data_IF_318299780501
#
_entry.id   IF_318299780501
#
_cell.length_a   1.000
_cell.length_b   1.000
_cell.length_c   1.000
_cell.angle_alpha   90.00
_cell.angle_beta   90.00
_cell.angle_gamma   90.00
#
_symmetry.space_group_name_H-M   'P 1'
#
loop_
_entity.id
_entity.type
_entity.pdbx_description
1 polymer ?
#
# COMPACT_ATOMS: atom_id res chain seq x y z
N UNK A 1 -1.34 36.52 -18.41
CA UNK A 1 -1.69 37.20 -17.13
C UNK A 1 -0.91 36.65 -15.85
N UNK A 2 0.14 37.28 -16.20
CA UNK A 2 1.48 37.35 -15.43
C UNK A 2 1.00 37.87 -13.90
N UNK A 3 0.85 36.41 -12.85
CA UNK A 3 1.17 37.10 -11.30
C UNK A 3 2.53 37.60 -11.20
N UNK A 4 2.42 38.84 -10.30
CA UNK A 4 3.79 39.88 -9.85
C UNK A 4 4.46 38.15 -8.72
N UNK A 5 5.67 38.31 -9.27
CA UNK A 5 6.23 37.32 -7.81
C UNK A 5 6.19 38.42 -6.70
N UNK A 6 5.68 38.16 -5.82
CA UNK A 6 5.34 38.87 -4.28
C UNK A 6 7.42 38.51 -3.81
N UNK A 7 8.23 39.51 -3.76
CA UNK A 7 9.25 39.64 -3.09
C UNK A 7 9.18 38.98 -2.14
N UNK A 8 10.03 38.14 -1.72
CA UNK A 8 10.11 37.11 -1.00
C UNK A 8 11.11 37.63 0.10
N UNK A 9 11.05 38.09 0.91
CA UNK A 9 11.57 39.16 2.21
C UNK A 9 12.35 38.12 2.81
N UNK A 10 14.02 37.69 2.26
CA UNK A 10 15.12 36.89 2.77
C UNK A 10 14.41 36.18 4.23
N UNK A 11 15.02 35.00 4.61
CA UNK A 11 14.09 34.55 5.44
C UNK A 11 15.29 35.00 6.61
N UNK A 12 14.87 35.68 7.70
CA UNK A 12 15.75 35.80 8.99
C UNK A 12 16.19 34.73 9.46
N UNK A 13 17.34 34.21 8.85
CA UNK A 13 17.65 33.29 9.99
C UNK A 13 18.07 33.25 11.42
N UNK A 14 17.58 32.57 12.46
CA UNK A 14 17.34 32.74 13.68
C UNK A 14 18.51 32.18 13.99
N UNK A 15 18.84 33.47 14.99
CA UNK A 15 20.27 33.14 15.91
C UNK A 15 20.35 31.99 16.19
N UNK A 16 21.67 31.40 15.22
CA UNK A 16 21.20 29.78 15.58
C UNK A 16 22.00 29.47 16.87
N UNK A 17 21.78 28.69 18.11
CA UNK A 17 22.20 28.57 19.42
C UNK A 17 23.37 27.16 18.84
N UNK A 18 24.73 27.67 19.64
CA UNK A 18 25.57 26.35 19.48
C UNK A 18 25.39 25.65 20.67
N UNK A 19 24.41 24.80 21.07
CA UNK A 19 24.78 23.96 22.01
C UNK A 19 24.41 22.79 21.61
N UNK A 20 25.28 21.87 22.56
CA UNK A 20 25.37 20.22 22.21
C UNK A 20 23.95 19.37 21.75
N UNK A 21 23.53 18.45 21.11
CA UNK A 21 22.75 17.67 21.00
C UNK A 21 21.97 16.90 22.35
N UNK A 22 22.58 16.39 23.36
CA UNK A 22 22.12 16.35 24.28
C UNK A 22 21.88 17.39 25.28
N UNK A 23 21.79 18.91 25.03
CA UNK A 23 20.97 19.72 25.80
C UNK A 23 19.75 19.74 25.72
N UNK A 24 18.79 19.91 26.73
CA UNK A 24 17.47 19.62 26.37
C UNK A 24 16.22 20.41 25.57
N UNK A 25 17.72 21.96 25.65
CA UNK A 25 16.70 23.29 24.93
C UNK A 25 17.67 23.22 22.90
N UNK A 26 17.80 22.00 22.90
CA UNK A 26 18.21 21.80 21.90
C UNK A 26 17.80 21.18 20.87
N UNK A 27 16.49 20.91 20.55
CA UNK A 27 14.68 20.01 20.28
C UNK A 27 14.44 20.79 18.86
N UNK A 28 14.78 21.92 18.37
CA UNK A 28 14.55 22.37 17.24
C UNK A 28 15.82 22.96 16.18
N UNK A 29 15.26 23.84 14.98
CA UNK A 29 15.70 24.17 13.98
C UNK A 29 16.50 25.00 14.36
N UNK A 30 16.49 26.41 15.51
CA UNK A 30 17.56 27.14 16.14
C UNK A 30 18.90 26.47 16.68
N UNK A 31 18.54 25.42 16.85
CA UNK A 31 20.17 24.85 17.31
C UNK A 31 20.70 23.71 16.36
N UNK A 32 21.80 24.56 16.17
CA UNK A 32 22.96 24.20 14.87
C UNK A 32 23.24 22.19 14.86
N UNK A 33 23.29 22.07 16.22
CA UNK A 33 23.41 20.49 16.32
C UNK A 33 21.71 19.32 16.04
N UNK A 34 20.93 19.99 16.01
CA UNK A 34 19.71 19.58 15.97
C UNK A 34 19.68 20.01 14.37
N UNK A 35 19.55 21.23 13.84
CA UNK A 35 19.75 21.07 12.48
C UNK A 35 20.39 20.04 11.46
N UNK A 36 21.82 20.16 12.15
CA UNK A 36 22.82 18.80 11.07
C UNK A 36 22.21 17.98 11.33
N UNK A 37 21.75 17.35 12.68
CA UNK A 37 20.63 15.61 12.77
C UNK A 37 19.70 15.62 12.02
N UNK A 38 18.83 16.72 11.93
CA UNK A 38 17.37 16.64 11.28
C UNK A 38 17.67 16.72 9.73
N UNK A 39 18.49 17.14 8.67
CA UNK A 39 19.32 17.38 7.51
C UNK A 39 19.61 15.93 7.27
N UNK A 40 20.61 15.15 8.18
CA UNK A 40 21.62 14.13 8.27
C UNK A 40 19.92 12.88 8.08
N UNK A 41 19.46 12.82 9.24
CA UNK A 41 17.82 12.47 8.95
C UNK A 41 17.50 12.35 7.35
N UNK A 42 17.36 13.29 7.57
CA UNK A 42 16.20 13.89 5.86
C UNK A 42 16.58 13.52 4.53
N UNK A 43 17.93 13.72 4.22
CA UNK A 43 19.18 13.04 3.44
C UNK A 43 19.29 11.51 3.23
N UNK A 44 19.34 10.94 4.41
CA UNK A 44 19.47 9.47 4.24
C UNK A 44 18.10 9.07 3.89
N UNK A 45 16.79 9.54 4.18
CA UNK A 45 15.40 9.03 3.69
C UNK A 45 14.65 10.27 3.48
N UNK A 46 14.81 10.46 2.00
CA UNK A 46 13.92 11.77 1.32
C UNK A 46 12.73 11.19 0.78
N UNK A 47 11.58 12.34 1.54
CA UNK A 47 10.32 11.84 1.64
C UNK A 47 10.04 11.48 -0.18
N UNK A 48 10.66 11.99 -1.03
CA UNK A 48 10.24 11.29 -2.33
C UNK A 48 10.08 10.05 -2.77
N UNK A 49 11.32 9.15 -2.08
CA UNK A 49 11.23 8.08 -2.32
C UNK A 49 10.51 6.92 -1.45
N UNK A 50 9.78 7.93 -0.65
CA UNK A 50 8.82 7.03 0.19
C UNK A 50 7.34 6.70 -0.64
N UNK A 51 7.06 7.66 -1.28
CA UNK A 51 5.92 8.03 -1.77
C UNK A 51 5.75 7.25 -3.61
N UNK A 52 7.11 7.16 -4.00
CA UNK A 52 7.22 5.99 -4.73
C UNK A 52 6.91 3.92 -4.50
N UNK A 53 6.75 4.40 -3.35
CA UNK A 53 6.57 2.91 -3.52
C UNK A 53 5.36 2.64 -3.49
N UNK A 54 4.37 4.16 -3.39
CA UNK A 54 2.83 3.54 -3.50
C UNK A 54 2.38 3.61 -5.29
N UNK A 55 3.46 4.22 -6.06
CA UNK A 55 3.62 3.94 -7.30
C UNK A 55 3.29 2.40 -7.77
N UNK A 56 4.20 1.58 -7.05
CA UNK A 56 4.70 0.30 -7.85
C UNK A 56 3.45 -0.70 -6.98
N UNK A 57 2.60 -0.35 -5.81
CA UNK A 57 1.21 -0.77 -6.13
C UNK A 57 0.50 -0.61 -6.65
N UNK A 58 0.12 0.71 -7.23
CA UNK A 58 -0.59 0.81 -8.56
C UNK A 58 -0.45 -0.13 -9.51
N UNK A 59 0.76 0.32 -10.08
CA UNK A 59 1.35 -0.89 -10.82
C UNK A 59 0.84 -2.52 -11.00
N UNK A 60 1.22 -2.53 -10.12
CA UNK A 60 1.03 -4.21 -9.38
C UNK A 60 -0.57 -4.51 -9.81
N UNK A 61 -1.53 -3.77 -9.40
CA UNK A 61 -3.10 -3.79 -9.04
C UNK A 61 -3.36 -3.07 -11.14
N UNK A 62 -2.72 -2.46 -11.22
CA UNK A 62 -2.62 -2.59 -13.13
C UNK A 62 -2.52 -3.36 -14.05
N UNK A 63 -1.21 -4.23 -13.53
CA UNK A 63 -0.39 -5.26 -14.44
C UNK A 63 -1.50 -6.80 -14.01
N UNK A 64 -2.10 -6.55 -12.71
CA UNK A 64 -2.95 -8.32 -13.04
C UNK A 64 -4.29 -7.43 -13.63
N UNK A 65 -4.99 -6.73 -13.61
CA UNK A 65 -6.58 -5.96 -14.20
C UNK A 65 -5.94 -6.37 -15.64
N UNK A 66 -4.89 -5.49 -15.98
CA UNK A 66 -4.14 -5.80 -17.35
C UNK A 66 -4.31 -7.36 -17.93
N UNK A 67 -3.88 -8.17 -17.22
CA UNK A 67 -3.15 -9.73 -17.02
C UNK A 67 -4.34 -10.26 -17.37
N UNK A 68 -5.73 -10.41 -16.15
CA UNK A 68 -6.95 -10.68 -16.58
C UNK A 68 -7.85 -10.26 -18.12
N UNK A 69 -7.80 -9.28 -18.10
CA UNK A 69 -8.56 -8.61 -19.57
C UNK A 69 -7.55 -9.21 -20.61
N UNK A 70 -6.19 -9.02 -20.76
CA UNK A 70 -5.95 -10.15 -21.65
C UNK A 70 -6.22 -11.69 -21.83
N UNK A 71 -6.31 -12.28 -21.03
CA UNK A 71 -6.91 -13.55 -20.51
C UNK A 71 -8.70 -13.41 -20.75
N UNK A 72 -9.22 -12.94 -20.68
CA UNK A 72 -10.07 -12.63 -20.57
C UNK A 72 -10.90 -12.73 -22.55
N UNK A 73 -9.90 -11.21 -23.12
CA UNK A 73 -9.67 -11.21 -24.42
C UNK A 73 -9.85 -12.60 -25.19
N UNK A 74 -8.35 -12.87 -24.50
CA UNK A 74 -7.91 -14.38 -25.75
C UNK A 74 -9.04 -15.31 -25.53
N UNK A 75 -9.71 -15.98 -24.69
CA UNK A 75 -10.83 -16.96 -24.30
C UNK A 75 -11.42 -16.39 -25.22
N UNK A 76 -12.57 -15.24 -25.25
CA UNK A 76 -13.07 -14.77 -25.96
C UNK A 76 -13.25 -15.05 -27.49
N UNK A 77 -11.61 -14.59 -27.85
CA UNK A 77 -11.49 -14.99 -29.42
C UNK A 77 -11.75 -16.13 -29.73
N UNK A 78 -10.92 -16.79 -29.20
CA UNK A 78 -10.82 -18.22 -28.94
C UNK A 78 -12.46 -18.95 -29.28
N UNK A 79 -12.73 -18.90 -28.36
CA UNK A 79 -14.41 -20.02 -28.37
C UNK A 79 -15.12 -18.89 -29.36
N UNK A 80 -15.14 -17.72 -30.08
CA UNK A 80 -15.57 -17.30 -30.95
C UNK A 80 -15.21 -18.03 -32.47
N UNK A 81 -14.03 -18.29 -32.46
CA UNK A 81 -13.22 -18.95 -33.98
C UNK A 81 -13.56 -20.56 -33.71
N UNK A 82 -13.46 -20.87 -32.51
CA UNK A 82 -14.04 -22.50 -32.18
C UNK A 82 -15.21 -22.57 -32.41
N UNK A 83 -16.29 -22.09 -31.98
CA UNK A 83 -17.69 -21.93 -32.27
C UNK A 83 -18.05 -22.14 -33.68
N UNK A 84 -17.61 -21.30 -34.72
CA UNK A 84 -17.54 -21.45 -36.24
C UNK A 84 -16.52 -22.63 -36.66
N UNK A 85 -15.92 -23.69 -36.08
CA UNK A 85 -15.38 -24.83 -36.45
C UNK A 85 -16.18 -25.76 -35.84
N UNK A 86 -17.11 -26.51 -36.82
CA UNK A 86 -17.62 -27.64 -36.40
C UNK A 86 -16.99 -28.87 -36.26
N UNK A 87 -16.06 -29.75 -35.26
CA UNK A 87 -15.09 -30.09 -35.03
C UNK A 87 -14.94 -30.89 -33.71
N UNK A 88 -15.50 -32.26 -33.63
CA UNK A 88 -14.70 -32.78 -32.33
C UNK A 88 -13.50 -33.35 -32.52
N UNK A 89 -12.43 -32.64 -32.36
CA UNK A 89 -11.28 -32.56 -32.05
C UNK A 89 -10.50 -32.61 -31.09
N UNK A 90 -9.66 -33.80 -30.71
CA UNK A 90 -8.67 -33.41 -29.36
C UNK A 90 -8.14 -32.49 -28.89
N UNK A 91 -8.11 -32.61 -27.33
CA UNK A 91 -7.93 -31.12 -26.96
C UNK A 91 -6.24 -30.57 -27.62
N UNK A 92 -6.00 -29.22 -27.80
CA UNK A 92 -4.95 -28.92 -27.75
C UNK A 92 -4.21 -28.73 -26.73
N UNK A 93 -3.20 -28.37 -26.78
CA UNK A 93 -1.83 -28.56 -25.51
C UNK A 93 -2.34 -27.07 -24.86
N UNK A 94 -3.07 -25.84 -25.22
CA UNK A 94 -3.45 -25.15 -24.36
C UNK A 94 -4.59 -25.40 -23.81
N UNK A 95 -5.49 -26.07 -24.07
CA UNK A 95 -6.74 -26.35 -23.49
C UNK A 95 -6.35 -27.61 -22.36
N UNK A 96 -5.41 -28.25 -22.38
CA UNK A 96 -4.70 -29.04 -21.25
C UNK A 96 -4.01 -28.25 -20.25
N UNK A 97 -3.22 -27.56 -20.62
CA UNK A 97 -2.67 -26.38 -19.77
C UNK A 97 -3.63 -25.40 -18.77
N UNK A 98 -5.06 -25.09 -19.67
CA UNK A 98 -5.82 -24.51 -19.44
C UNK A 98 -6.99 -25.38 -18.12
N UNK A 99 -7.06 -26.51 -18.76
CA UNK A 99 -7.79 -27.81 -17.58
C UNK A 99 -6.79 -27.97 -16.05
N UNK A 100 -5.53 -28.30 -16.25
CA UNK A 100 -4.52 -27.95 -15.55
C UNK A 100 -4.70 -26.86 -14.71
N UNK A 101 -4.68 -25.77 -14.82
CA UNK A 101 -5.12 -24.55 -14.25
C UNK A 101 -6.33 -24.02 -13.65
N UNK A 102 -7.31 -24.75 -14.24
CA UNK A 102 -8.38 -24.93 -13.29
C UNK A 102 -8.80 -26.44 -11.88
N UNK A 103 -8.25 -26.98 -12.29
CA UNK A 103 -8.15 -28.12 -11.87
C UNK A 103 -6.71 -27.50 -10.58
N UNK A 104 -6.12 -26.93 -10.32
CA UNK A 104 -5.45 -26.13 -9.42
C UNK A 104 -6.37 -25.46 -8.47
N UNK A 105 -6.68 -24.17 -9.50
CA UNK A 105 -7.74 -23.02 -9.08
C UNK A 105 -8.67 -23.42 -8.70
N UNK A 106 -9.10 -24.66 -8.73
CA UNK A 106 -11.08 -25.08 -8.28
C UNK A 106 -10.62 -26.15 -6.91
N UNK A 107 -9.26 -26.61 -6.83
CA UNK A 107 -8.93 -27.18 -6.21
C UNK A 107 -9.70 -26.42 -4.08
N UNK A 108 -9.24 -26.91 -3.19
CA UNK A 108 -9.21 -26.57 -1.70
C UNK A 108 -8.37 -27.53 -1.02
N UNK A 109 -7.29 -26.62 -0.46
CA UNK A 109 -6.38 -27.02 0.51
C UNK A 109 -7.27 -27.84 1.49
N UNK A 110 -7.78 -29.02 1.60
CA UNK A 110 -8.61 -29.78 2.06
C UNK A 110 -7.35 -30.10 3.84
N UNK A 111 -8.38 -29.38 5.14
CA UNK A 111 -7.42 -30.27 6.48
C UNK A 111 -8.05 -29.08 7.78
N UNK A 112 -7.59 -29.55 8.98
CA UNK A 112 -8.46 -29.24 9.80
C UNK A 112 -8.32 -27.43 9.82
N UNK A 113 -7.07 -27.15 9.96
CA UNK A 113 -6.67 -25.06 9.70
C UNK A 113 -7.55 -24.33 8.54
N UNK A 114 -7.22 -25.02 7.92
CA UNK A 114 -7.64 -24.41 6.39
C UNK A 114 -9.81 -23.96 6.87
N UNK A 115 -10.24 -25.14 7.06
CA UNK A 115 -11.69 -24.98 7.57
C UNK A 115 -11.68 -24.41 8.96
N UNK A 116 -11.41 -24.46 10.01
CA UNK A 116 -11.28 -23.29 10.92
C UNK A 116 -11.20 -22.13 10.49
N UNK A 117 -9.74 -21.55 9.21
CA UNK A 117 -9.63 -19.96 9.11
C UNK A 117 -10.64 -19.56 7.99
N UNK A 118 -11.62 -20.59 7.46
CA UNK A 118 -12.33 -20.30 6.32
C UNK A 118 -11.89 -20.15 5.06
N UNK A 119 -10.40 -20.57 4.56
CA UNK A 119 -10.04 -20.34 3.53
C UNK A 119 -10.70 -20.71 2.01
N UNK A 120 -10.75 -19.37 1.24
CA UNK A 120 -11.20 -18.92 0.14
C UNK A 120 -10.49 -20.05 -1.13
N UNK A 121 -11.27 -20.85 -2.24
CA UNK A 121 -10.53 -21.82 -2.92
C UNK A 121 -9.37 -21.42 -3.39
N UNK A 122 -8.45 -22.29 -3.43
CA UNK A 122 -6.92 -22.17 -4.17
C UNK A 122 -6.62 -21.31 -5.05
N UNK A 123 -7.40 -21.13 -5.88
CA UNK A 123 -7.32 -19.79 -7.12
C UNK A 123 -7.10 -18.51 -6.99
N UNK A 124 -8.31 -18.26 -5.73
CA UNK A 124 -7.91 -17.01 -4.93
C UNK A 124 -7.23 -16.64 -3.80
N UNK A 125 -6.65 -17.55 -3.71
CA UNK A 125 -5.64 -17.70 -2.38
C UNK A 125 -3.85 -17.28 -3.40
N UNK A 126 -3.58 -17.76 -4.44
CA UNK A 126 -2.74 -18.09 -5.55
C UNK A 126 -2.81 -16.42 -5.95
N UNK A 127 -3.82 -15.76 -6.35
CA UNK A 127 -4.02 -14.39 -6.69
C UNK A 127 -3.44 -13.56 -5.80
N UNK A 128 -3.92 -13.76 -4.53
CA UNK A 128 -4.27 -12.78 -3.07
C UNK A 128 -2.95 -12.56 -2.33
N UNK A 129 -2.07 -14.20 -2.79
CA UNK A 129 -0.88 -14.05 -1.50
C UNK A 129 0.39 -13.25 -2.28
N UNK A 130 0.46 -13.15 -3.42
CA UNK A 130 1.51 -12.44 -4.23
C UNK A 130 1.27 -11.14 -4.10
N UNK A 131 -0.10 -10.22 -3.46
CA UNK A 131 -0.44 -9.26 -3.07
C UNK A 131 0.22 -9.18 -2.10
N UNK A 132 -0.26 -9.49 -0.90
CA UNK A 132 0.14 -9.44 0.34
C UNK A 132 1.76 -9.67 0.74
N UNK A 133 2.22 -10.69 -0.25
CA UNK A 133 3.76 -10.22 -0.30
C UNK A 133 4.84 -9.10 -1.13
N UNK A 134 3.84 -8.64 -1.73
CA UNK A 134 4.74 -7.50 -2.42
C UNK A 134 3.96 -6.59 -1.49
N UNK A 135 3.13 -6.23 -1.09
CA UNK A 135 1.93 -4.95 0.31
C UNK A 135 3.82 -5.09 1.56
N UNK A 136 3.88 -6.35 1.78
CA UNK A 136 4.49 -6.57 2.77
C UNK A 136 6.28 -6.53 2.39
N UNK A 137 6.31 -6.88 1.57
CA UNK A 137 8.31 -6.42 0.76
C UNK A 137 8.31 -5.03 0.78
N UNK A 138 6.72 -4.19 0.01
CA UNK A 138 7.42 -2.74 -0.26
C UNK A 138 7.66 -2.12 0.99
N UNK A 139 6.86 -2.53 2.23
CA UNK A 139 6.46 -2.17 3.80
C UNK A 139 7.67 -2.72 4.47
N UNK A 140 8.78 -3.61 4.29
CA UNK A 140 9.54 -4.04 5.50
C UNK A 140 10.87 -4.60 4.90
N UNK A 141 11.04 -4.14 3.13
CA UNK A 141 12.21 -4.50 2.24
C UNK A 141 13.16 -3.09 2.19
N UNK A 142 13.14 -2.04 3.04
CA UNK A 142 13.46 -0.90 3.17
C UNK A 142 13.50 -0.76 5.10
N UNK A 143 14.94 -1.66 5.43
CA UNK A 143 14.93 -1.03 6.77
C UNK A 143 14.86 0.05 7.76
N UNK A 144 14.87 1.14 6.91
CA UNK A 144 14.86 2.37 7.71
C UNK A 144 13.12 3.09 8.32
N UNK A 145 12.71 2.16 8.90
CA UNK A 145 11.54 2.36 9.52
C UNK A 145 11.29 3.32 10.38
N UNK A 146 11.80 3.56 10.89
CA UNK A 146 11.58 5.23 12.15
C UNK A 146 12.75 5.52 12.02
N UNK A 147 12.38 7.20 12.34
CA UNK A 147 13.76 7.89 12.60
C UNK A 147 13.52 8.17 14.26
N UNK A 148 15.10 8.35 14.43
CA UNK A 148 15.28 8.65 15.84
C UNK A 148 14.53 9.52 16.68
N UNK A 149 14.48 10.67 16.32
CA UNK A 149 13.07 11.52 17.14
C UNK A 149 12.28 12.15 16.12
N UNK A 150 10.98 12.04 16.61
CA UNK A 150 9.87 12.85 15.47
C UNK A 150 10.44 14.12 15.18
N UNK A 151 10.77 14.97 16.12
CA UNK A 151 11.45 16.51 15.99
C UNK A 151 12.47 16.16 14.65
N UNK A 152 12.67 14.92 13.66
CA UNK A 152 13.38 15.08 12.98
C UNK A 152 12.60 14.76 11.39
N UNK A 153 11.32 14.67 11.76
CA UNK A 153 9.98 14.16 10.86
C UNK A 153 9.44 13.06 10.66
N UNK A 154 8.16 12.72 9.98
CA UNK A 154 7.36 11.00 10.27
C UNK A 154 8.29 10.17 9.88
N UNK A 155 8.03 8.98 10.55
CA UNK A 155 8.34 7.81 10.61
C UNK A 155 7.98 7.38 8.87
N UNK A 156 9.38 6.80 7.66
CA UNK A 156 9.61 6.26 6.79
C UNK A 156 8.67 5.14 6.86
N UNK A 157 8.47 4.39 7.50
CA UNK A 157 7.53 2.98 7.67
C UNK A 157 6.13 3.75 7.57
N UNK A 158 5.69 5.22 8.26
CA UNK A 158 4.43 5.23 8.25
C UNK A 158 4.29 6.20 7.00
N UNK A 159 5.28 6.64 6.81
CA UNK A 159 4.93 7.52 5.18
C UNK A 159 4.25 6.48 3.83
N UNK A 160 5.30 5.62 3.66
CA UNK A 160 5.03 4.61 2.32
C UNK A 160 3.66 3.89 2.53
N UNK A 161 3.53 3.33 3.75
CA UNK A 161 2.15 2.20 4.07
C UNK A 161 0.64 3.67 4.26
N UNK A 162 1.40 4.76 4.21
CA UNK A 162 0.09 5.57 4.62
C UNK A 162 -0.06 5.83 2.93
N UNK A 163 0.57 6.37 1.49
CA UNK A 163 0.75 6.42 1.18
C UNK A 163 -0.11 5.03 -0.22
N UNK A 164 0.64 3.94 0.76
CA UNK A 164 0.13 2.69 -0.23
C UNK A 164 -1.63 2.28 -0.01
N UNK A 165 -1.52 2.73 1.63
CA UNK A 165 -3.00 2.37 1.58
C UNK A 165 -4.27 3.73 0.97
N UNK A 166 -3.63 4.43 0.79
CA UNK A 166 -4.63 5.61 -0.07
C UNK A 166 -4.67 5.27 -1.13
N UNK A 167 -3.54 4.39 -2.20
CA UNK A 167 -4.13 4.49 -2.98
C UNK A 167 -4.65 2.40 -3.12
N UNK A 168 -4.51 1.82 -2.51
CA UNK A 168 -6.08 0.76 -2.54
C UNK A 168 -7.42 1.67 -2.38
N UNK A 169 -7.66 2.47 -2.19
CA UNK A 169 -8.88 3.50 -1.75
C UNK A 169 -9.51 2.97 -3.34
N UNK A 170 -9.09 3.66 -4.54
CA UNK A 170 -9.62 3.79 -5.88
C UNK A 170 -10.29 2.71 -6.88
N UNK A 171 -9.06 1.54 -5.78
CA UNK A 171 -9.53 0.12 -6.49
C UNK A 171 -10.64 -1.12 -5.59
N UNK A 172 -10.63 -0.40 -4.36
CA UNK A 172 -11.92 -0.73 -3.50
C UNK A 172 -12.85 -0.26 -4.53
N UNK A 173 -13.25 1.44 -4.39
CA UNK A 173 -13.93 1.45 -4.51
C UNK A 173 -14.91 1.14 -6.40
N UNK A 174 -13.49 0.90 -7.18
CA UNK A 174 -14.05 -0.28 -8.05
C UNK A 174 -14.76 -0.81 -8.39
N UNK A 175 -14.07 -2.02 -7.63
CA UNK A 175 -14.51 -3.32 -7.00
C UNK A 175 -15.89 -3.95 -6.21
N UNK A 176 -16.38 -2.37 -5.72
CA UNK A 176 -17.14 -2.74 -4.87
C UNK A 176 -18.47 -2.90 -5.37
N UNK A 177 -18.72 -1.82 -6.77
CA UNK A 177 -20.24 -2.08 -7.31
C UNK A 177 -20.53 -3.43 -8.12
N UNK A 178 -21.77 -3.90 -7.56
CA UNK A 178 -22.59 -4.67 -9.10
C UNK A 178 -22.65 -4.72 -10.27
N UNK A 179 -22.46 -3.39 -10.90
CA UNK A 179 -22.02 -2.91 -12.02
C UNK A 179 -20.42 -2.26 -12.07
N UNK A 180 -19.61 -3.13 -12.59
CA UNK A 180 -18.17 -2.46 -12.42
C UNK A 180 -17.12 -2.99 -13.64
N UNK A 181 -16.50 -1.85 -14.07
CA UNK A 181 -15.87 -1.76 -15.04
C UNK A 181 -14.98 -2.74 -15.15
N UNK A 182 -14.49 -3.41 -14.07
CA UNK A 182 -13.35 -4.72 -14.00
C UNK A 182 -13.52 -5.43 -14.50
N UNK A 183 -15.29 -5.70 -14.22
CA UNK A 183 -16.44 -7.06 -14.55
C UNK A 183 -16.24 -7.16 -15.89
N UNK A 184 -16.69 -6.18 -16.33
CA UNK A 184 -16.68 -5.90 -18.10
C UNK A 184 -15.06 -6.25 -18.79
N UNK A 185 -14.01 -5.60 -18.58
CA UNK A 185 -12.69 -5.82 -18.83
C UNK A 185 -12.68 -7.55 -18.79
N UNK A 186 -12.61 -8.06 -17.38
CA UNK A 186 -12.12 -9.05 -17.15
C UNK A 186 -12.75 -10.26 -17.53
N UNK A 187 -14.22 -10.70 -17.62
CA UNK A 187 -15.22 -11.25 -17.52
C UNK A 187 -15.50 -11.83 -16.55
N UNK A 188 -15.12 -11.49 -14.63
CA UNK A 188 -15.44 -12.28 -13.96
C UNK A 188 -16.97 -11.30 -13.02
N UNK A 189 -17.70 -12.66 -12.53
CA UNK A 189 -18.78 -12.24 -12.01
C UNK A 189 -18.65 -11.37 -10.67
N UNK A 190 -19.58 -10.25 -10.58
CA UNK A 190 -19.15 -9.44 -9.43
C UNK A 190 -19.31 -10.39 -7.96
N UNK A 191 -19.63 -11.22 -7.79
CA UNK A 191 -19.59 -12.38 -6.57
C UNK A 191 -18.04 -12.71 -6.13
N UNK A 192 -17.55 -13.16 -7.36
CA UNK A 192 -15.85 -13.28 -7.13
C UNK A 192 -15.04 -12.26 -6.89
N UNK A 193 -15.67 -11.29 -7.32
CA UNK A 193 -14.59 -9.81 -7.68
C UNK A 193 -14.48 -8.93 -6.34
N UNK A 194 -16.23 -9.23 -5.59
CA UNK A 194 -16.53 -8.65 -4.32
C UNK A 194 -15.66 -9.49 -3.44
N UNK A 195 -14.67 -11.08 -3.34
CA UNK A 195 -13.75 -11.38 -2.57
C UNK A 195 -12.63 -10.46 -2.75
N UNK A 196 -12.07 -10.27 -3.62
CA UNK A 196 -10.95 -9.20 -4.06
C UNK A 196 -11.22 -7.90 -3.13
N UNK A 197 -12.20 -7.19 -3.32
CA UNK A 197 -12.60 -6.27 -2.68
C UNK A 197 -12.80 -6.01 -1.00
N UNK A 198 -12.85 -7.13 -0.57
CA UNK A 198 -13.03 -7.44 0.89
C UNK A 198 -11.57 -8.09 1.26
N UNK A 199 -10.76 -8.40 0.48
CA UNK A 199 -9.70 -8.71 0.54
C UNK A 199 -8.36 -7.74 0.72
N UNK A 200 -8.38 -7.13 -0.16
CA UNK A 200 -8.26 -6.02 -0.65
C UNK A 200 -7.62 -4.87 0.83
N UNK A 201 -9.35 -4.87 1.41
CA UNK A 201 -9.52 -3.84 2.63
C UNK A 201 -8.81 -4.40 3.76
N UNK A 202 -8.64 -6.00 3.89
CA UNK A 202 -7.74 -6.32 4.90
C UNK A 202 -6.20 -6.00 4.41
N UNK A 203 -6.18 -6.07 3.59
CA UNK A 203 -4.49 -5.59 2.79
C UNK A 203 -4.39 -3.93 3.24
N UNK A 204 -5.53 -3.25 2.82
CA UNK A 204 -5.69 -1.41 3.08
C UNK A 204 -5.42 -1.57 4.31
N UNK A 205 -6.02 -2.11 5.44
CA UNK A 205 -6.21 -2.40 6.91
C UNK A 205 -5.22 -2.72 7.59
N UNK A 206 -3.89 -3.81 7.35
CA UNK A 206 -2.96 -3.92 7.60
C UNK A 206 -2.01 -2.75 7.03
N UNK A 207 -1.75 -1.52 6.60
CA UNK A 207 -1.00 -0.93 6.01
C UNK A 207 -1.95 0.51 6.62
N UNK A 208 -3.02 0.64 6.89
CA UNK A 208 -3.06 1.32 7.87
C UNK A 208 -2.40 1.04 9.50
N UNK A 209 -2.72 -0.38 9.67
CA UNK A 209 -1.71 0.04 11.45
C UNK A 209 -0.41 0.22 10.98
N UNK A 210 0.17 -0.31 10.05
CA UNK A 210 1.56 0.13 9.78
C UNK A 210 1.85 1.13 9.53
N UNK A 211 0.49 2.06 8.93
CA UNK A 211 0.89 3.91 9.49
C UNK A 211 0.87 4.56 10.67
N UNK A 212 -0.37 3.83 11.56
CA UNK A 212 -0.34 4.43 12.86
C UNK A 212 0.79 4.19 13.77
N UNK A 213 0.66 3.00 13.84
CA UNK A 213 1.64 2.38 14.76
C UNK A 213 2.70 3.21 14.57
N UNK A 214 3.98 3.02 13.81
CA UNK A 214 5.13 4.29 14.23
C UNK A 214 5.06 5.52 14.26
N UNK A 215 4.05 6.39 14.18
CA UNK A 215 3.68 7.42 14.78
C UNK A 215 3.56 7.82 16.28
N UNK A 216 2.92 6.34 16.67
CA UNK A 216 2.86 6.39 18.16
C UNK A 216 3.87 5.98 19.02
N UNK A 217 4.58 4.86 18.10
CA UNK A 217 5.82 4.37 18.82
C UNK A 217 7.31 5.69 18.52
N UNK A 218 6.91 6.10 18.11
CA UNK A 218 7.89 7.62 18.15
C UNK A 218 7.93 8.40 19.09
N UNK A 219 6.46 8.81 19.19
CA UNK A 219 5.99 10.02 20.10
C UNK A 219 5.93 9.37 21.50
N UNK A 220 6.34 8.15 21.83
CA UNK A 220 6.38 7.17 22.89
C UNK A 220 7.92 7.53 23.55
N UNK A 221 9.17 6.90 22.68
CA UNK A 221 10.11 7.08 22.84
C UNK A 221 10.71 8.11 23.09
N UNK A 222 10.05 8.99 22.53
CA UNK A 222 11.41 10.60 22.32
C UNK A 222 9.78 11.53 23.80
N UNK A 223 9.31 10.87 24.14
CA UNK A 223 8.86 11.93 25.11
C UNK A 223 7.38 11.04 26.39
N UNK A 224 7.59 10.16 26.30
CA UNK A 224 6.80 9.06 26.72
C UNK A 224 5.13 9.46 26.62
N UNK A 225 4.24 8.99 27.66
CA UNK A 225 3.23 8.79 27.49
C UNK A 225 2.29 10.24 27.19
N UNK A 226 2.92 11.46 28.20
CA UNK A 226 2.35 12.66 27.89
C UNK A 226 2.87 12.96 26.31
N UNK A 227 3.75 12.50 25.75
CA UNK A 227 3.72 13.55 24.62
C UNK A 227 2.92 12.70 23.62
N UNK A 228 2.57 10.82 23.90
CA UNK A 228 1.71 10.84 23.28
C UNK A 228 0.13 11.37 22.84
N UNK A 229 0.19 11.08 24.98
CA UNK A 229 -1.21 12.55 24.87
C UNK A 229 -1.39 13.46 24.87
N UNK A 230 -0.98 14.57 24.37
CA UNK A 230 -0.57 15.64 24.10
C UNK A 230 -0.77 15.57 22.40
N UNK A 231 0.21 15.02 21.61
CA UNK A 231 0.35 14.76 19.88
C UNK A 231 -1.27 14.35 19.60
N UNK A 232 -1.91 13.22 20.13
CA UNK A 232 -2.82 12.37 19.91
C UNK A 232 -4.22 12.76 20.64
N UNK A 233 -4.10 12.97 21.82
CA UNK A 233 -5.32 13.41 22.57
C UNK A 233 -5.55 15.36 23.11
N UNK A 234 -4.46 15.56 23.03
CA UNK A 234 -4.74 17.33 23.43
C UNK A 234 -5.15 18.09 22.46
N UNK A 235 -6.21 18.23 22.72
CA UNK A 235 -6.98 19.53 22.45
C UNK A 235 -8.61 18.69 22.72
N UNK A 236 -9.17 17.80 23.79
CA UNK A 236 -10.45 18.06 24.31
C UNK A 236 -10.75 19.57 25.16
N UNK A 237 -11.24 19.94 24.54
CA UNK A 237 -11.37 21.62 25.49
C UNK A 237 -12.23 20.75 26.35
N UNK A 238 -11.91 20.96 27.73
CA UNK A 238 -12.81 21.09 29.06
C UNK A 238 -14.28 22.05 29.39
N UNK A 239 -14.86 22.21 27.85
CA UNK A 239 -15.89 22.73 27.45
C UNK A 239 -17.40 21.62 28.18
#
# INVERSE_FOLDING_TARGET
MDMPVAAESLPVMPLMSDLPITDPKCINESCTAFYAALNASQTAVPFGSLASHAHWMIWCFMAIIGVCTLAHAYQVFKDRSEHHRNSQSRPSLPQKIIALARCISHGHISGYLPVWFGLPPNGTLILLLPLVVFATTLSFGVMRYYREHYGYGSPPLAIQTGFMSVECVPFLVALAGKANIISLLTGISYERLNVFHRFGAWVAFGLTWCHAIPFFWISFIDGGFENVKVRFFGNRRDD
#
